data_IF_055206225808
#
_entry.id   IF_055206225808
#
_cell.length_a   1.000
_cell.length_b   1.000
_cell.length_c   1.000
_cell.angle_alpha   90.00
_cell.angle_beta   90.00
_cell.angle_gamma   90.00
#
_symmetry.space_group_name_H-M   'P 1'
#
loop_
_entity.id
_entity.type
_entity.pdbx_description
1 polymer ?
#
# COMPACT_ATOMS: atom_id res chain seq x y z
N UNK A 1 -1.63 -23.09 -26.63
CA UNK A 1 -0.93 -21.16 -26.13
C UNK A 1 -0.33 -20.73 -27.91
N UNK A 2 -0.94 -19.91 -28.85
CA UNK A 2 -0.06 -20.30 -29.18
C UNK A 2 1.45 -19.19 -29.48
N UNK A 3 2.69 -19.71 -30.37
CA UNK A 3 3.83 -19.10 -30.67
C UNK A 3 3.77 -17.36 -30.21
N UNK A 4 2.77 -16.98 -31.26
CA UNK A 4 2.39 -15.33 -31.40
C UNK A 4 2.03 -14.55 -30.15
N UNK A 5 0.87 -15.68 -29.51
CA UNK A 5 0.66 -14.88 -28.01
C UNK A 5 1.43 -15.02 -26.93
N UNK A 6 2.66 -15.88 -26.99
CA UNK A 6 3.81 -15.84 -26.12
C UNK A 6 4.84 -14.51 -26.53
N UNK A 7 5.11 -14.61 -27.47
CA UNK A 7 6.16 -13.44 -28.17
C UNK A 7 5.66 -12.04 -28.13
N UNK A 8 4.23 -11.78 -28.33
CA UNK A 8 3.49 -10.51 -27.92
C UNK A 8 3.71 -9.96 -26.11
N UNK A 9 3.35 -11.14 -25.33
CA UNK A 9 3.08 -11.02 -24.20
C UNK A 9 4.69 -10.80 -23.53
N UNK A 10 5.65 -11.19 -24.30
CA UNK A 10 7.31 -10.84 -23.82
C UNK A 10 7.39 -9.75 -24.27
N UNK A 11 7.15 -9.12 -25.34
CA UNK A 11 7.53 -7.75 -26.08
C UNK A 11 6.94 -6.58 -24.84
N UNK A 12 5.26 -7.13 -24.78
CA UNK A 12 5.00 -6.52 -23.99
C UNK A 12 5.39 -5.95 -22.66
N UNK A 13 5.98 -7.21 -21.61
CA UNK A 13 6.81 -7.52 -20.09
C UNK A 13 7.80 -6.29 -20.43
N UNK A 14 8.46 -6.58 -21.72
CA UNK A 14 10.03 -5.84 -21.96
C UNK A 14 9.68 -4.30 -21.84
N UNK A 15 8.28 -4.12 -22.60
CA UNK A 15 8.28 -2.51 -23.01
C UNK A 15 7.75 -1.97 -21.45
N UNK A 16 6.91 -2.60 -20.53
CA UNK A 16 6.84 -2.49 -19.09
C UNK A 16 8.11 -2.48 -18.22
N UNK A 17 9.47 -2.54 -18.77
CA UNK A 17 10.26 -3.05 -17.96
C UNK A 17 10.17 -4.29 -16.56
N UNK A 18 8.90 -4.75 -17.27
CA UNK A 18 8.87 -6.45 -16.03
C UNK A 18 9.98 -7.55 -16.13
N UNK A 19 10.96 -7.66 -15.40
CA UNK A 19 11.59 -9.04 -15.59
C UNK A 19 11.45 -9.78 -14.73
N UNK A 20 11.69 -11.19 -14.46
CA UNK A 20 11.58 -11.71 -13.63
C UNK A 20 12.10 -11.34 -11.97
N UNK A 21 12.52 -10.74 -12.29
CA UNK A 21 13.63 -9.90 -10.78
C UNK A 21 12.77 -8.91 -10.26
N UNK A 22 11.90 -8.24 -11.29
CA UNK A 22 10.85 -6.95 -10.40
C UNK A 22 9.67 -7.80 -10.33
N UNK A 23 9.24 -9.20 -11.25
CA UNK A 23 7.66 -9.91 -10.99
C UNK A 23 8.45 -10.55 -9.15
N UNK A 24 9.59 -11.10 -9.08
CA UNK A 24 9.82 -11.90 -7.66
C UNK A 24 10.15 -10.51 -6.46
N UNK A 25 10.25 -9.43 -6.83
CA UNK A 25 10.54 -7.98 -5.97
C UNK A 25 8.98 -7.34 -5.87
N UNK A 26 7.85 -7.85 -6.27
CA UNK A 26 7.02 -7.43 -6.08
C UNK A 26 6.24 -8.70 -4.36
N UNK A 27 6.75 -9.48 -3.91
CA UNK A 27 6.76 -10.32 -2.60
C UNK A 27 6.88 -9.86 -1.56
N UNK A 28 8.62 -9.12 -1.38
CA UNK A 28 9.38 -8.30 -0.40
C UNK A 28 8.29 -7.09 -0.74
N UNK A 29 8.45 -6.23 -1.48
CA UNK A 29 7.64 -4.93 -1.80
C UNK A 29 6.69 -5.11 -0.85
N UNK A 30 4.95 -5.82 -1.25
CA UNK A 30 3.66 -6.35 -0.16
C UNK A 30 4.65 -5.93 0.92
N UNK A 31 4.93 -7.05 1.41
CA UNK A 31 5.57 -7.55 3.16
C UNK A 31 6.35 -5.68 3.57
N UNK A 32 6.96 -5.44 3.03
CA UNK A 32 7.26 -3.92 3.41
C UNK A 32 6.48 -2.67 3.49
N UNK A 33 5.48 -2.71 2.36
CA UNK A 33 4.43 -1.57 2.52
C UNK A 33 3.63 -1.95 3.84
N UNK A 34 3.23 -3.27 4.26
CA UNK A 34 2.42 -3.69 4.79
C UNK A 34 3.02 -3.54 6.63
N UNK A 35 4.08 -3.36 6.49
CA UNK A 35 5.05 -3.53 7.77
C UNK A 35 5.16 -2.29 8.13
N UNK A 36 5.49 -0.96 6.77
CA UNK A 36 5.85 0.15 7.13
C UNK A 36 4.13 1.11 7.28
N UNK A 37 3.23 0.23 6.82
CA UNK A 37 2.02 1.21 7.11
C UNK A 37 1.34 0.75 9.10
N UNK A 38 1.79 -0.36 9.29
CA UNK A 38 1.68 -1.37 10.52
C UNK A 38 2.48 -0.06 11.28
N UNK A 39 3.78 0.02 11.44
CA UNK A 39 5.16 0.97 12.06
C UNK A 39 4.64 2.55 12.01
N UNK A 40 3.72 3.03 11.07
CA UNK A 40 2.80 4.64 11.35
C UNK A 40 1.70 4.22 12.43
N UNK A 41 0.90 2.81 12.44
CA UNK A 41 0.31 3.09 14.10
C UNK A 41 0.82 2.51 15.07
N UNK A 42 2.03 1.70 15.05
CA UNK A 42 2.42 1.91 16.06
C UNK A 42 3.69 2.81 16.84
N UNK A 43 4.22 3.80 16.26
CA UNK A 43 5.20 4.89 16.46
C UNK A 43 4.25 5.68 16.69
N UNK A 44 3.17 6.27 16.40
CA UNK A 44 1.83 7.14 16.94
C UNK A 44 1.60 6.60 18.06
N UNK A 45 1.45 5.76 18.50
CA UNK A 45 0.66 4.94 19.41
C UNK A 45 2.06 5.11 20.66
N UNK A 46 3.35 4.38 20.17
CA UNK A 46 4.24 4.90 21.14
C UNK A 46 4.97 6.12 21.49
N UNK A 47 5.15 6.98 20.70
CA UNK A 47 5.03 8.35 20.92
C UNK A 47 4.57 8.93 22.18
N UNK A 48 3.48 8.27 21.43
CA UNK A 48 2.11 8.89 22.91
C UNK A 48 2.22 8.05 24.36
N UNK A 49 3.34 6.98 24.10
CA UNK A 49 3.43 6.74 25.76
C UNK A 49 2.82 5.10 25.96
N UNK A 50 2.16 4.80 24.82
CA UNK A 50 1.55 2.99 25.01
C UNK A 50 2.99 1.96 24.90
N UNK A 51 2.50 1.39 25.54
CA UNK A 51 3.45 0.16 25.47
C UNK A 51 2.96 -0.69 23.91
N UNK A 52 3.07 -0.28 22.75
CA UNK A 52 2.78 -0.65 21.67
C UNK A 52 3.06 -2.31 21.34
N UNK A 53 2.92 -3.13 20.55
CA UNK A 53 2.77 -4.43 19.36
C UNK A 53 2.69 -4.11 18.05
N UNK A 54 3.71 -4.77 17.48
CA UNK A 54 3.09 -4.39 15.84
C UNK A 54 3.57 -6.23 15.52
N UNK A 55 2.58 -6.19 14.66
CA UNK A 55 2.77 -7.48 13.96
C UNK A 55 2.22 -7.19 11.91
N UNK A 56 2.34 -8.31 11.41
CA UNK A 56 2.32 -7.70 9.68
C UNK A 56 0.73 -7.34 8.77
N UNK A 57 -0.28 -7.34 10.36
CA UNK A 57 -1.11 -6.80 9.86
C UNK A 57 -2.18 -6.44 10.61
N UNK A 58 -1.43 -5.63 12.01
CA UNK A 58 -1.82 -5.09 12.82
C UNK A 58 -0.51 -4.57 14.19
N UNK A 59 -1.44 -3.49 14.58
CA UNK A 59 -0.49 -2.73 15.69
C UNK A 59 -1.38 -1.96 16.62
N UNK A 60 -0.90 -2.50 17.70
CA UNK A 60 -2.35 -2.34 18.93
C UNK A 60 -1.41 -2.45 19.75
N UNK A 61 -1.83 -1.48 21.89
CA UNK A 61 -1.43 -1.82 22.65
C UNK A 61 -1.19 -3.02 23.33
N UNK A 62 -0.21 -3.47 23.82
CA UNK A 62 0.20 -4.92 24.35
C UNK A 62 -0.77 -4.94 25.24
N UNK A 63 -1.55 -4.54 26.19
CA UNK A 63 -2.44 -5.36 26.97
C UNK A 63 -3.98 -4.86 26.78
N UNK A 64 -4.03 -4.48 25.38
CA UNK A 64 -5.10 -4.10 24.64
C UNK A 64 -6.30 -2.61 24.58
N UNK A 65 -5.64 -1.67 25.60
CA UNK A 65 -6.15 -0.65 25.88
C UNK A 65 -5.16 0.54 25.58
N UNK A 66 -5.63 1.41 24.73
CA UNK A 66 -4.72 2.68 24.79
C UNK A 66 -4.86 3.42 26.34
N UNK A 67 -3.86 4.61 26.47
CA UNK A 67 -4.15 5.25 27.82
C UNK A 67 -5.11 6.34 27.47
N UNK A 68 -5.03 6.82 26.75
CA UNK A 68 -6.25 7.97 26.17
C UNK A 68 -6.91 7.53 24.91
N UNK A 69 -8.22 7.60 24.98
CA UNK A 69 -9.17 7.20 23.84
C UNK A 69 -8.33 8.38 22.73
N UNK A 70 -8.40 9.51 22.38
CA UNK A 70 -7.22 9.92 21.41
C UNK A 70 -5.94 9.48 21.03
N UNK A 71 -5.60 8.66 21.74
CA UNK A 71 -3.99 8.02 21.24
C UNK A 71 -4.51 7.20 20.29
N UNK A 72 -5.63 5.81 20.52
CA UNK A 72 -6.40 5.40 19.60
C UNK A 72 -6.32 5.88 18.58
N UNK A 73 -6.93 7.72 18.20
CA UNK A 73 -7.06 8.26 16.82
C UNK A 73 -5.76 8.67 16.31
N UNK A 74 -4.91 8.95 16.65
CA UNK A 74 -3.00 9.14 16.02
C UNK A 74 -2.59 8.45 16.08
N UNK A 75 -3.01 7.07 16.93
CA UNK A 75 -2.26 5.61 16.12
C UNK A 75 -3.27 5.00 14.91
N UNK A 76 -4.72 5.53 14.82
CA UNK A 76 -5.25 5.12 13.12
C UNK A 76 -4.96 6.26 12.34
N UNK A 77 -4.26 7.13 12.62
CA UNK A 77 -4.08 8.09 11.87
C UNK A 77 -2.40 7.54 11.31
N UNK A 78 -1.64 7.13 11.90
CA UNK A 78 -0.20 6.96 11.94
C UNK A 78 0.01 5.56 10.05
N UNK A 79 -0.59 5.23 10.17
CA UNK A 79 -1.08 3.86 8.81
C UNK A 79 -0.87 4.40 7.96
N UNK A 80 -2.08 5.29 7.57
CA UNK A 80 -2.36 5.90 6.26
C UNK A 80 -1.35 7.14 6.07
N UNK A 81 -0.90 7.89 6.99
CA UNK A 81 0.13 8.84 7.06
C UNK A 81 1.62 8.22 6.28
N UNK A 82 1.70 6.98 7.06
CA UNK A 82 3.42 6.49 6.64
C UNK A 82 3.02 5.66 5.00
N UNK A 83 1.64 5.36 4.66
CA UNK A 83 1.46 4.51 3.14
C UNK A 83 1.47 5.82 2.19
N UNK A 84 1.71 7.26 2.60
CA UNK A 84 1.52 8.47 2.25
C UNK A 84 2.93 8.59 2.03
N UNK A 85 3.89 8.96 2.98
CA UNK A 85 5.40 9.01 3.09
C UNK A 85 5.88 7.85 2.07
N UNK A 86 5.10 6.78 1.97
CA UNK A 86 6.17 5.87 1.19
C UNK A 86 5.74 6.26 -0.17
N UNK A 87 4.84 6.50 -0.52
CA UNK A 87 4.73 6.88 -2.20
C UNK A 87 5.00 8.12 -2.25
N UNK A 88 5.14 9.38 -1.64
CA UNK A 88 5.89 10.17 -1.96
C UNK A 88 7.28 10.24 -1.83
N UNK A 89 7.80 9.39 -0.92
CA UNK A 89 9.31 9.58 -1.19
C UNK A 89 9.87 8.27 -2.41
N UNK A 90 8.89 7.68 -3.02
CA UNK A 90 9.56 6.77 -3.31
C UNK A 90 9.02 6.68 -5.31
N UNK A 91 8.27 8.07 -5.04
CA UNK A 91 7.72 9.11 -6.41
C UNK A 91 9.22 10.10 -6.74
N UNK A 92 9.29 10.42 -5.49
CA UNK A 92 10.69 11.33 -5.74
C UNK A 92 11.97 10.03 -5.99
N UNK A 93 11.79 9.06 -5.83
CA UNK A 93 13.09 8.46 -6.03
C UNK A 93 12.85 7.75 -7.79
N UNK A 94 11.54 7.72 -8.07
CA UNK A 94 10.92 7.12 -9.13
C UNK A 94 11.66 8.53 -10.36
N UNK A 95 11.64 9.78 -9.95
CA UNK A 95 11.61 11.12 -10.32
C UNK A 95 13.26 11.28 -10.85
N UNK A 96 14.43 10.79 -9.66
CA UNK A 96 15.61 10.99 -9.55
C UNK A 96 16.01 9.85 -10.90
N UNK A 97 15.78 8.25 -10.58
CA UNK A 97 16.32 7.33 -10.86
C UNK A 97 15.91 6.65 -11.75
N UNK A 98 14.19 6.85 -12.43
CA UNK A 98 13.47 6.03 -13.10
C UNK A 98 13.55 4.01 -12.80
N UNK A 99 13.94 4.15 -11.28
CA UNK A 99 13.71 2.71 -11.26
C UNK A 99 12.46 2.24 -11.21
N UNK A 100 12.17 0.84 -12.19
CA UNK A 100 10.43 0.04 -12.00
C UNK A 100 10.80 -0.25 -10.13
N UNK A 101 11.49 -0.60 -9.75
CA UNK A 101 11.50 -0.85 -8.28
C UNK A 101 10.79 0.15 -7.13
N UNK A 102 11.20 2.04 -7.90
CA UNK A 102 10.45 2.69 -6.75
C UNK A 102 9.31 3.07 -7.22
N UNK A 103 8.98 2.71 -8.79
CA UNK A 103 7.87 2.82 -9.16
C UNK A 103 6.86 2.02 -8.58
N UNK A 104 7.42 0.12 -8.19
CA UNK A 104 6.70 -0.63 -7.77
C UNK A 104 6.11 -0.34 -6.36
N UNK A 105 7.00 0.40 -5.64
CA UNK A 105 7.19 0.89 -4.22
C UNK A 105 5.82 2.01 -4.10
N UNK A 106 5.76 3.02 -4.98
CA UNK A 106 5.03 3.97 -4.93
C UNK A 106 3.09 3.13 -6.00
N UNK A 107 3.46 2.40 -6.44
CA UNK A 107 2.31 2.17 -7.18
C UNK A 107 1.95 1.03 -6.25
N UNK A 108 2.38 0.32 -5.57
CA UNK A 108 1.91 -0.67 -4.64
C UNK A 108 1.40 -0.51 -3.13
N UNK A 109 1.78 0.75 -2.63
CA UNK A 109 1.18 1.75 -1.64
C UNK A 109 0.04 2.27 -1.82
N UNK A 110 -0.59 2.65 -3.27
CA UNK A 110 -1.64 3.04 -4.02
C UNK A 110 -2.45 1.86 -3.66
N UNK A 111 -1.87 0.57 -4.48
CA UNK A 111 -2.69 -0.81 -5.00
C UNK A 111 -3.29 -0.61 -3.67
N UNK A 112 -2.14 -1.18 -2.39
CA UNK A 112 -3.06 -1.77 -1.31
C UNK A 112 -3.81 -1.32 -0.43
N UNK A 113 -4.26 0.15 -0.54
CA UNK A 113 -5.29 0.65 0.24
C UNK A 113 -6.93 0.73 -0.86
N UNK A 114 -6.42 1.19 -1.54
CA UNK A 114 -7.59 0.61 -3.15
C UNK A 114 -7.99 -0.95 -3.05
N UNK A 115 -7.20 -1.59 -2.80
CA UNK A 115 -7.23 -3.07 -2.70
C UNK A 115 -8.27 -3.60 -1.00
N UNK A 116 -8.02 -2.78 -0.17
CA UNK A 116 -8.89 -2.73 1.01
C UNK A 116 -9.96 -2.16 0.81
N UNK A 117 -10.60 -1.21 -0.19
CA UNK A 117 -11.45 -0.32 0.33
C UNK A 117 -12.29 -1.15 -0.44
N UNK A 118 -11.91 -2.06 -1.77
CA UNK A 118 -13.26 -2.49 -2.70
C UNK A 118 -13.02 -4.05 -2.48
N UNK A 119 -12.33 -4.57 -1.73
CA UNK A 119 -12.67 -6.03 -1.45
C UNK A 119 -12.23 -6.21 0.09
N UNK A 120 -11.70 -5.63 0.78
CA UNK A 120 -11.64 -5.65 2.31
C UNK A 120 -12.88 -5.12 3.44
N UNK A 121 -13.31 -4.34 2.42
CA UNK A 121 -14.53 -3.63 2.81
C UNK A 121 -14.64 -2.51 4.03
N UNK A 122 -15.58 -1.66 4.06
CA UNK A 122 -15.22 -0.24 4.45
C UNK A 122 -15.11 -0.14 5.99
N UNK A 123 -15.62 -1.30 6.54
CA UNK A 123 -15.42 -0.84 7.99
C UNK A 123 -14.23 -1.25 8.86
N UNK A 124 -13.33 -2.33 8.23
CA UNK A 124 -12.09 -2.48 8.41
C UNK A 124 -10.80 -1.61 7.32
N UNK A 125 -11.34 -0.81 7.34
CA UNK A 125 -10.45 0.74 6.61
C UNK A 125 -9.93 1.35 7.64
N UNK A 126 -8.45 1.43 7.84
CA UNK A 126 -8.61 2.36 9.02
C UNK A 126 -8.64 4.24 8.85
N UNK A 127 -9.15 4.16 7.65
CA UNK A 127 -9.51 5.98 6.95
C UNK A 127 -10.98 5.37 7.27
N UNK A 128 -11.52 4.84 7.31
CA UNK A 128 -12.90 4.45 7.91
C UNK A 128 -13.45 4.36 9.40
N UNK A 129 -12.30 3.94 10.08
CA UNK A 129 -12.03 4.06 11.69
C UNK A 129 -11.78 5.28 12.52
N UNK A 130 -10.92 6.26 11.18
CA UNK A 130 -10.50 7.48 11.83
C UNK A 130 -11.94 8.12 11.78
N UNK A 131 -12.60 8.33 9.83
CA UNK A 131 -13.85 8.90 10.11
C UNK A 131 -15.02 8.72 10.77
N UNK A 132 -15.06 7.33 12.21
CA UNK A 132 -15.93 7.16 12.51
C UNK A 132 -15.97 7.59 14.15
N UNK A 133 -13.86 7.99 14.51
CA UNK A 133 -13.89 7.76 15.77
C UNK A 133 -13.81 10.05 15.55
N UNK A 134 -13.82 10.53 14.66
CA UNK A 134 -14.63 11.97 14.35
C UNK A 134 -15.61 11.88 14.28
N UNK A 135 -16.80 11.10 14.13
CA UNK A 135 -18.28 11.37 13.40
C UNK A 135 -18.70 12.32 12.73
N UNK A 136 -17.11 11.49 11.51
CA UNK A 136 -17.45 11.82 9.73
C UNK A 136 -18.58 11.14 9.35
N UNK A 137 -18.51 11.05 7.68
CA UNK A 137 -18.99 10.49 6.92
C UNK A 137 -17.69 9.57 6.79
N UNK A 138 -18.25 8.22 6.66
CA UNK A 138 -17.65 7.26 6.66
C UNK A 138 -16.40 6.90 5.56
N UNK A 139 -16.67 7.22 4.32
CA UNK A 139 -16.28 7.41 3.38
C UNK A 139 -15.14 9.23 2.95
N UNK A 140 -15.32 9.89 3.75
CA UNK A 140 -14.77 11.16 3.60
C UNK A 140 -13.53 11.03 3.94
N UNK A 141 -12.51 10.11 4.83
CA UNK A 141 -11.25 10.22 5.24
C UNK A 141 -10.35 9.18 3.68
N UNK A 142 -11.23 8.25 3.86
CA UNK A 142 -11.01 7.16 2.68
C UNK A 142 -11.06 7.62 1.42
N UNK A 143 -11.96 8.55 1.03
CA UNK A 143 -11.65 9.43 -0.24
C UNK A 143 -10.76 10.08 -0.20
N UNK A 144 -10.54 10.69 0.68
CA UNK A 144 -9.06 12.02 0.54
C UNK A 144 -7.88 11.44 -0.04
N UNK A 145 -7.60 9.86 1.11
CA UNK A 145 -6.57 9.24 1.11
C UNK A 145 -6.33 8.38 -0.45
N UNK A 146 -7.25 7.97 -0.65
CA UNK A 146 -7.39 7.57 -2.19
C UNK A 146 -6.76 8.79 -3.27
N UNK A 147 -7.68 9.57 -3.35
CA UNK A 147 -7.11 10.65 -4.06
C UNK A 147 -5.94 10.78 -3.84
N UNK A 148 -5.68 11.31 -3.33
CA UNK A 148 -4.10 11.70 -2.80
C UNK A 148 -3.03 10.74 -3.29
N UNK A 149 -3.15 9.33 -2.88
CA UNK A 149 -2.38 8.24 -3.51
C UNK A 149 -2.49 7.88 -4.95
N UNK A 150 -3.51 8.03 -5.48
CA UNK A 150 -4.03 8.02 -6.86
C UNK A 150 -3.03 9.46 -8.06
N UNK A 151 -2.84 10.62 -6.96
CA UNK A 151 -2.45 11.68 -7.66
C UNK A 151 -0.81 10.88 -7.97
N UNK A 152 -0.27 11.19 -6.29
CA UNK A 152 1.32 10.11 -6.37
C UNK A 152 1.53 9.12 -7.35
N UNK A 153 0.58 8.13 -7.47
CA UNK A 153 1.00 6.86 -8.54
C UNK A 153 0.36 6.91 -9.87
N UNK A 154 -0.61 7.92 -10.36
CA UNK A 154 -0.32 9.04 -11.47
C UNK A 154 0.50 10.09 -11.80
N UNK A 155 1.16 10.15 -11.14
CA UNK A 155 2.64 11.21 -11.46
C UNK A 155 3.54 9.92 -11.77
N UNK A 156 3.65 8.73 -10.83
CA UNK A 156 4.44 8.17 -11.55
C UNK A 156 5.05 7.20 -12.21
N UNK A 157 3.55 7.16 -13.14
CA UNK A 157 3.39 6.36 -14.13
C UNK A 157 3.88 7.27 -14.98
N UNK A 158 3.81 8.45 -15.33
CA UNK A 158 3.55 9.72 -16.20
C UNK A 158 5.17 9.64 -16.38
N UNK A 159 6.48 9.88 -15.08
CA UNK A 159 7.29 9.82 -15.25
C UNK A 159 7.91 8.60 -15.67
N UNK A 160 7.58 7.60 -15.19
CA UNK A 160 8.31 6.21 -16.13
C UNK A 160 7.04 6.13 -17.61
N UNK A 161 6.56 6.96 -17.98
CA UNK A 161 5.62 6.65 -19.46
C UNK A 161 5.27 5.31 -19.50
N UNK A 162 4.51 4.82 -18.99
CA UNK A 162 3.85 3.88 -18.36
C UNK A 162 2.49 3.84 -19.39
N UNK A 163 2.20 2.59 -20.37
CA UNK A 163 0.81 2.62 -21.27
C UNK A 163 -0.11 1.80 -19.92
N UNK A 164 -1.60 1.67 -19.59
CA UNK A 164 -2.44 1.71 -19.28
C UNK A 164 -2.21 -0.49 -19.26
N UNK A 165 -1.62 -0.57 -20.36
CA UNK A 165 -1.58 -1.88 -19.93
C UNK A 165 -0.69 -2.70 -19.74
N UNK A 166 0.67 -1.21 -19.84
CA UNK A 166 2.20 -1.68 -18.87
C UNK A 166 1.25 -1.79 -17.29
N UNK A 167 0.80 -0.66 -16.74
CA UNK A 167 0.05 -0.38 -14.94
C UNK A 167 -1.01 -1.57 -15.16
N UNK A 168 -1.67 -2.43 -16.55
CA UNK A 168 -2.76 -3.85 -16.02
C UNK A 168 -1.44 -4.67 -15.40
N UNK A 169 -0.45 -4.91 -15.98
CA UNK A 169 0.69 -5.83 -15.53
C UNK A 169 0.85 -5.92 -14.07
N UNK A 170 1.28 -4.11 -13.71
CA UNK A 170 1.68 -4.15 -11.85
C UNK A 170 0.46 -4.23 -11.09
N UNK A 171 -1.02 -4.32 -11.74
CA UNK A 171 -2.25 -4.23 -11.18
C UNK A 171 -2.01 -6.15 -10.70
N UNK A 172 -1.91 -7.05 -11.48
CA UNK A 172 -1.98 -8.48 -11.69
C UNK A 172 -0.55 -8.94 -10.62
N UNK A 173 0.44 -8.60 -10.78
CA UNK A 173 1.22 -8.43 -9.97
C UNK A 173 1.25 -8.48 -8.44
N UNK A 174 0.17 -7.23 -8.30
CA UNK A 174 0.45 -6.55 -6.47
C UNK A 174 -0.77 -7.53 -6.70
N UNK A 175 -2.00 -7.97 -7.13
CA UNK A 175 -2.94 -8.76 -6.47
C UNK A 175 -2.52 -10.26 -6.46
N UNK A 176 -1.50 -10.73 -7.04
CA UNK A 176 -0.98 -11.60 -6.21
C UNK A 176 0.02 -11.82 -5.08
N UNK A 177 1.14 -10.55 -4.86
CA UNK A 177 1.51 -10.31 -3.85
C UNK A 177 0.84 -9.89 -2.72
N UNK A 178 -0.70 -9.31 -3.00
CA UNK A 178 -1.37 -8.99 -1.71
C UNK A 178 -1.82 -10.27 -1.12
N UNK A 179 -2.21 -11.13 -2.25
CA UNK A 179 -3.28 -12.42 -1.89
C UNK A 179 -1.89 -13.33 -1.01
N UNK A 180 -0.72 -13.38 -1.61
CA UNK A 180 0.39 -13.76 -0.52
C UNK A 180 0.24 -13.36 1.08
N UNK A 181 0.07 -11.81 1.33
CA UNK A 181 0.28 -10.86 2.58
C UNK A 181 -0.86 -11.84 2.93
N UNK A 182 -1.93 -11.78 2.80
CA UNK A 182 -3.28 -12.27 3.39
C UNK A 182 -3.31 -13.56 3.67
N UNK A 183 -2.80 -14.61 2.90
CA UNK A 183 -3.04 -15.73 2.85
C UNK A 183 -1.76 -16.10 4.34
N UNK A 184 -0.48 -15.46 4.38
CA UNK A 184 0.52 -15.92 5.40
C UNK A 184 -0.21 -15.31 6.84
N UNK A 185 -0.49 -14.25 6.68
CA UNK A 185 -1.33 -13.64 7.69
C UNK A 185 -2.21 -14.14 8.65
N UNK A 186 -3.03 -15.45 7.34
CA UNK A 186 -4.37 -16.57 8.44
C UNK A 186 -3.21 -17.56 8.64
N UNK A 187 -2.11 -17.82 8.62
CA UNK A 187 -1.38 -18.90 9.04
C UNK A 187 -0.46 -18.81 10.47
N UNK A 188 0.33 -17.10 10.74
CA UNK A 188 0.41 -16.99 11.65
C UNK A 188 -0.39 -16.33 12.59
#
# INVERSE_FOLDING_TARGET
>A
MTRALVNTLRNDLKESQINWNVMMAFIPIAFLTFLFHELGHWTFGAVLGNDMTISLNNSAPRNGNFINDTDALWSAIGGPVFTLIQALLFLLLTGITKSVYAFSLTFFAAFSRFYSLVFGGIKLQDEARISAMLDWNTFLVPAIVLILLFVICWQSIRLMKLSIKSTGYFVVLSVFAELLVIGINKLV
#
